data_IF_803436243637
#
_entry.id   IF_803436243637
#
_cell.length_a   1.000
_cell.length_b   1.000
_cell.length_c   1.000
_cell.angle_alpha   90.00
_cell.angle_beta   90.00
_cell.angle_gamma   90.00
#
_symmetry.space_group_name_H-M   'P 1'
#
loop_
_entity.id
_entity.type
_entity.pdbx_description
1 polymer ?
#
# COMPACT_ATOMS: atom_id res chain seq x y z
N UNK A 1 -8.94 0.92 10.37
CA UNK A 1 -8.76 0.07 11.08
C UNK A 1 -7.79 0.40 12.70
N UNK A 2 -8.32 -0.49 13.55
CA UNK A 2 -8.07 0.62 15.23
C UNK A 2 -8.67 -0.63 16.13
N UNK A 3 -9.72 -0.69 16.87
CA UNK A 3 -10.05 -1.55 17.40
C UNK A 3 -10.36 -2.91 17.05
N UNK A 4 -11.06 -2.86 15.47
CA UNK A 4 -11.55 -3.69 14.58
C UNK A 4 -10.75 -3.91 13.58
N UNK A 5 -10.62 -5.25 12.98
CA UNK A 5 -9.73 -5.19 11.81
C UNK A 5 -9.92 -3.85 10.02
N UNK A 6 -11.35 -3.59 10.12
CA UNK A 6 -12.02 -3.09 9.14
C UNK A 6 -12.96 -2.28 9.57
N UNK A 7 -12.32 -0.60 9.29
CA UNK A 7 -13.04 0.08 9.88
C UNK A 7 -13.39 1.31 8.78
N UNK A 8 -14.20 2.21 8.84
CA UNK A 8 -14.20 3.38 8.20
C UNK A 8 -13.96 2.85 6.43
N UNK A 9 -13.79 3.80 5.57
CA UNK A 9 -13.21 4.20 4.22
C UNK A 9 -12.42 2.97 3.66
N UNK A 10 -12.75 2.38 2.60
CA UNK A 10 -11.79 1.42 2.11
C UNK A 10 -11.63 2.36 0.52
N UNK A 11 -9.89 2.38 0.55
CA UNK A 11 -9.48 2.50 -0.99
C UNK A 11 -9.36 1.84 -1.39
N UNK A 12 -9.47 1.99 -3.08
CA UNK A 12 -9.30 1.13 -4.23
C UNK A 12 -8.18 1.98 -5.48
N UNK A 13 -7.80 1.42 -6.23
CA UNK A 13 -7.36 1.95 -7.39
C UNK A 13 -8.68 2.34 -8.32
N UNK A 14 -9.63 0.97 -8.32
CA UNK A 14 -10.49 1.44 -9.05
C UNK A 14 -11.66 2.53 -8.57
N UNK A 15 -11.70 2.65 -7.75
CA UNK A 15 -12.63 3.70 -7.21
C UNK A 15 -12.25 5.08 -6.82
N UNK A 16 -10.94 5.14 -6.22
CA UNK A 16 -10.76 6.46 -4.81
C UNK A 16 -10.57 7.45 -5.82
N UNK A 17 -9.95 6.98 -7.32
CA UNK A 17 -9.56 8.23 -8.34
C UNK A 17 -10.87 9.35 -8.55
N UNK A 18 -11.96 8.45 -8.84
CA UNK A 18 -13.45 8.84 -9.30
C UNK A 18 -14.03 9.21 -8.18
N UNK A 19 -13.98 8.87 -6.94
CA UNK A 19 -14.72 9.20 -5.65
C UNK A 19 -13.40 9.24 -4.57
N UNK A 20 -12.38 10.32 -4.28
CA UNK A 20 -11.71 10.87 -3.70
C UNK A 20 -12.10 10.90 -2.39
N UNK A 21 -11.69 10.28 -1.22
CA UNK A 21 -12.04 10.67 0.39
C UNK A 21 -10.41 11.42 1.03
N UNK A 22 -10.85 12.86 2.00
CA UNK A 22 -10.33 13.40 2.33
C UNK A 22 -8.63 12.55 3.16
N UNK A 23 -7.80 12.59 3.34
CA UNK A 23 -6.76 11.98 4.43
C UNK A 23 -6.59 12.80 5.67
N UNK A 24 -7.27 12.78 6.65
CA UNK A 24 -6.66 13.68 7.89
C UNK A 24 -5.61 13.60 8.61
N UNK A 25 -4.65 13.90 9.81
CA UNK A 25 -3.74 13.81 10.76
C UNK A 25 -4.61 12.57 11.54
N UNK A 26 -3.38 11.71 12.29
CA UNK A 26 -4.62 11.10 13.36
C UNK A 26 -4.87 9.54 12.34
N UNK A 27 -5.55 9.85 11.25
CA UNK A 27 -5.63 8.44 10.91
C UNK A 27 -4.93 7.46 10.33
N UNK A 28 -5.06 5.95 10.73
CA UNK A 28 -4.46 5.22 10.75
C UNK A 28 -5.27 4.04 9.38
N UNK A 29 -4.21 3.61 9.14
CA UNK A 29 -4.46 2.92 7.95
C UNK A 29 -4.18 1.31 7.96
N UNK A 30 -4.27 0.61 7.41
CA UNK A 30 -3.49 -0.48 6.84
C UNK A 30 -3.59 -0.45 5.20
N UNK A 31 -2.16 -0.67 4.51
CA UNK A 31 -2.02 -0.23 3.09
C UNK A 31 -1.87 -1.25 2.61
N UNK A 32 -2.22 -2.21 2.12
CA UNK A 32 -2.05 -2.99 1.28
C UNK A 32 -1.93 -3.19 -0.45
N UNK A 33 -0.79 -4.02 -0.67
CA UNK A 33 -0.57 -4.53 -2.14
C UNK A 33 -0.81 -5.89 -2.35
N UNK A 34 -1.10 -6.24 -3.63
CA UNK A 34 -1.14 -7.72 -3.87
C UNK A 34 -0.07 -7.73 -5.32
N UNK A 35 0.28 -9.05 -5.40
CA UNK A 35 1.29 -8.92 -6.84
C UNK A 35 0.64 -10.56 -7.31
N UNK A 36 -0.34 -10.58 -8.18
CA UNK A 36 -0.28 -11.71 -8.71
C UNK A 36 -1.32 -11.81 -10.21
N UNK A 37 -0.87 -13.24 -11.02
CA UNK A 37 -2.13 -12.80 -12.09
C UNK A 37 -2.02 -14.65 -12.79
N UNK A 38 -2.72 -15.00 -13.37
CA UNK A 38 -3.44 -16.45 -13.50
C UNK A 38 -2.01 -16.79 -13.66
N UNK A 39 -1.90 -18.43 -13.49
CA UNK A 39 -0.97 -19.26 -14.06
C UNK A 39 0.95 -19.28 -13.09
N UNK A 40 0.53 -18.44 -12.41
CA UNK A 40 1.76 -18.36 -11.22
C UNK A 40 1.28 -19.37 -10.10
N UNK A 41 2.30 -19.76 -9.88
CA UNK A 41 3.00 -21.10 -8.72
C UNK A 41 2.48 -20.64 -7.28
N UNK A 42 2.84 -19.33 -6.99
CA UNK A 42 2.10 -18.16 -5.86
C UNK A 42 2.39 -16.79 -6.58
N UNK A 43 1.74 -15.97 -5.71
CA UNK A 43 1.45 -14.74 -5.41
C UNK A 43 1.95 -14.18 -4.33
N UNK A 44 1.86 -12.99 -3.91
CA UNK A 44 2.57 -12.18 -2.51
C UNK A 44 1.88 -10.77 -1.93
N UNK A 45 1.69 -11.03 -0.91
CA UNK A 45 0.51 -9.41 -0.35
C UNK A 45 1.67 -9.12 0.84
N UNK A 46 1.99 -7.86 0.44
CA UNK A 46 2.23 -6.89 2.01
C UNK A 46 1.51 -6.33 2.21
N UNK A 47 1.84 -5.42 3.47
CA UNK A 47 0.89 -5.18 4.10
C UNK A 47 1.80 -4.13 4.97
N UNK A 48 1.48 -2.60 5.47
CA UNK A 48 2.13 -1.73 5.85
C UNK A 48 1.01 -0.81 6.88
N UNK A 49 1.20 -1.23 8.43
CA UNK A 49 0.63 -0.04 9.06
C UNK A 49 0.68 1.41 9.20
N UNK A 50 0.03 2.19 9.08
CA UNK A 50 1.04 3.74 8.85
C UNK A 50 -0.38 4.79 9.53
N UNK A 51 0.25 5.30 10.44
CA UNK A 51 -0.43 6.81 11.03
C UNK A 51 0.11 7.44 9.74
N UNK A 52 -1.25 8.44 10.15
CA UNK A 52 -0.94 10.29 9.06
C UNK A 52 -0.36 10.97 10.25
N UNK A 53 0.80 11.16 10.11
CA UNK A 53 1.40 12.07 10.68
C UNK A 53 1.31 13.88 10.00
N UNK A 54 1.60 14.45 11.22
CA UNK A 54 0.74 15.77 10.50
C UNK A 54 2.67 16.19 9.80
N UNK A 55 3.45 15.69 9.17
CA UNK A 55 4.74 15.84 8.26
C UNK A 55 4.39 14.35 7.28
N UNK A 56 3.64 14.02 6.98
CA UNK A 56 4.05 12.97 6.40
C UNK A 56 3.62 11.68 6.98
N UNK A 57 3.94 10.34 6.61
CA UNK A 57 3.21 8.92 7.28
C UNK A 57 4.51 8.06 8.04
N UNK A 58 3.84 7.68 9.03
CA UNK A 58 4.67 7.44 10.53
C UNK A 58 4.07 5.73 10.01
N UNK A 59 5.07 4.98 9.67
CA UNK A 59 5.28 3.84 9.66
C UNK A 59 5.38 2.54 11.03
N UNK A 60 3.86 1.59 11.38
CA UNK A 60 4.10 1.51 12.41
C UNK A 60 4.47 -0.19 12.86
N UNK A 61 4.20 -0.79 11.31
CA UNK A 61 4.30 -2.10 11.14
C UNK A 61 6.05 -2.41 11.58
N UNK A 62 7.09 -3.31 12.69
CA UNK A 62 8.36 -2.90 12.71
C UNK A 62 8.37 -4.98 12.26
N UNK A 63 7.71 -5.64 11.79
CA UNK A 63 7.99 -6.84 11.52
C UNK A 63 8.82 -6.28 10.08
N UNK A 64 10.25 -6.82 9.62
CA UNK A 64 10.67 -6.89 8.41
C UNK A 64 10.01 -7.68 7.53
N UNK A 65 10.12 -7.31 6.31
CA UNK A 65 9.81 -7.66 5.20
C UNK A 65 11.00 -8.58 4.67
N UNK A 66 10.65 -10.52 4.60
CA UNK A 66 11.30 -10.98 3.69
C UNK A 66 12.28 -10.56 2.84
N UNK A 67 13.12 -10.70 2.83
CA UNK A 67 14.28 -10.18 1.71
C UNK A 67 13.65 -10.61 0.44
N UNK A 68 13.49 -11.85 -0.39
CA UNK A 68 12.95 -12.20 -1.21
C UNK A 68 11.59 -11.46 -1.67
N UNK A 69 11.00 -11.11 -0.78
CA UNK A 69 9.92 -10.16 -1.39
C UNK A 69 10.44 -8.82 -1.54
N UNK A 70 11.02 -7.93 -1.22
CA UNK A 70 12.03 -7.11 -1.21
C UNK A 70 13.03 -6.54 -1.13
N UNK A 71 13.92 -7.16 -1.99
CA UNK A 71 14.95 -7.41 -2.42
C UNK A 71 15.85 -6.12 -2.93
N UNK A 72 14.90 -5.70 -4.13
CA UNK A 72 15.20 -5.10 -5.15
C UNK A 72 14.81 -3.37 -4.95
N UNK A 73 14.05 -3.55 -3.87
CA UNK A 73 13.45 -2.51 -3.85
C UNK A 73 14.03 -0.93 -3.21
N UNK A 74 14.17 -0.09 -3.84
CA UNK A 74 15.26 1.38 -3.35
C UNK A 74 13.87 2.29 -2.90
N UNK A 75 14.18 2.57 -1.55
CA UNK A 75 12.76 4.23 -1.96
C UNK A 75 13.42 5.50 -2.88
N UNK A 76 12.39 5.62 -3.72
CA UNK A 76 12.30 6.50 -4.75
C UNK A 76 12.53 5.46 -6.11
N UNK A 77 12.36 4.27 -6.09
CA UNK A 77 12.46 3.71 -7.49
C UNK A 77 11.21 2.94 -7.65
N UNK A 78 10.21 4.16 -7.49
CA UNK A 78 8.80 2.87 -7.84
C UNK A 78 8.19 3.10 -9.68
N UNK A 79 8.93 2.37 -10.03
CA UNK A 79 8.23 1.46 -11.09
C UNK A 79 7.25 0.78 -11.02
N UNK A 80 6.45 1.21 -11.22
CA UNK A 80 4.75 0.71 -11.24
C UNK A 80 5.00 1.55 -13.09
N UNK A 81 5.29 0.86 -14.09
CA UNK A 81 5.19 1.22 -15.30
C UNK A 81 3.77 1.99 -16.00
N UNK A 82 2.79 2.04 -15.17
CA UNK A 82 1.23 2.37 -15.43
C UNK A 82 1.74 4.22 -14.98
N UNK A 83 2.78 4.54 -13.87
CA UNK A 83 3.18 5.97 -13.44
C UNK A 83 4.17 6.53 -14.64
N UNK A 84 4.86 6.20 -14.99
CA UNK A 84 5.89 6.65 -16.01
C UNK A 84 4.92 6.66 -17.58
N UNK A 85 4.11 6.01 -18.07
CA UNK A 85 3.49 5.90 -19.17
C UNK A 85 3.99 4.86 -20.09
N UNK A 86 4.69 3.55 -19.65
CA UNK A 86 5.82 2.49 -20.29
C UNK A 86 4.41 1.45 -20.47
N UNK A 87 3.99 1.37 -20.24
CA UNK A 87 2.34 0.75 -20.25
C UNK A 87 2.12 0.57 -21.99
N UNK A 88 2.65 0.03 -22.89
CA UNK A 88 2.47 -0.41 -24.63
C UNK A 88 2.62 -1.92 -24.67
#
# INVERSE_FOLDING_TARGET
IGITLYEGMWMSRAYSLKYPAEIKENMYFAIETFAGHPGLPQTCRLEENVLVGKNGPVIFTKMEHMVEATSDYRVGDFHHSSVDGRDH
#
